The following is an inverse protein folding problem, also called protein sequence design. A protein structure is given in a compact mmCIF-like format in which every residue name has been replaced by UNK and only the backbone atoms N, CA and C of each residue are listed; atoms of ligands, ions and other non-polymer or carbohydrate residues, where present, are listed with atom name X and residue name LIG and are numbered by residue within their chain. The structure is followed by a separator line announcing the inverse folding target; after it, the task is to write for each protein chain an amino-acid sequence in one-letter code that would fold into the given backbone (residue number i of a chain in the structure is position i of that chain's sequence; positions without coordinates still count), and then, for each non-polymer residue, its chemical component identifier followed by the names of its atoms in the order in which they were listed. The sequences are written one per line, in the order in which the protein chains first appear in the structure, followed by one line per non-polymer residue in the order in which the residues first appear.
data_IF_218587761745
#
_entry.id   IF_218587761745
#
_cell.length_a   1.000
_cell.length_b   1.000
_cell.length_c   1.000
_cell.angle_alpha   90.00
_cell.angle_beta   90.00
_cell.angle_gamma   90.00
#
_symmetry.space_group_name_H-M   'P 1'
#
loop_
_entity.id
_entity.type
_entity.pdbx_description
1 polymer ?
#
# COMPACT_ATOMS: atom_id res chain seq x y z
N UNK A 1 -9.39 -24.00 2.53
CA UNK A 1 -8.76 -22.25 2.55
C UNK A 1 -7.53 -22.07 2.50
N UNK A 2 -6.91 -20.57 2.32
CA UNK A 2 -5.32 -20.65 1.77
C UNK A 2 -4.28 -20.66 2.80
N UNK A 3 -4.69 -19.99 3.60
CA UNK A 3 -4.33 -20.45 5.13
C UNK A 3 -5.11 -20.10 6.44
N UNK A 4 -6.31 -19.11 6.51
CA UNK A 4 -7.19 -18.83 7.48
C UNK A 4 -8.11 -19.61 7.40
N UNK A 5 -8.69 -19.96 8.28
CA UNK A 5 -9.82 -20.92 8.44
C UNK A 5 -11.15 -20.03 9.26
N UNK A 6 -10.78 -18.81 9.71
CA UNK A 6 -12.06 -18.19 9.78
C UNK A 6 -11.46 -16.54 9.52
N UNK A 7 -12.41 -15.50 9.57
CA UNK A 7 -11.71 -13.77 9.44
C UNK A 7 -10.91 -13.44 10.51
N UNK A 8 -11.07 -14.12 11.66
CA UNK A 8 -10.90 -13.48 13.16
C UNK A 8 -8.67 -13.55 12.51
N UNK A 9 -8.55 -15.18 12.76
CA UNK A 9 -6.89 -15.42 11.64
C UNK A 9 -6.48 -14.24 10.70
N UNK A 10 -7.78 -14.35 9.36
CA UNK A 10 -7.24 -13.47 8.45
C UNK A 10 -7.04 -11.83 9.30
N UNK A 11 -7.73 -11.21 10.09
CA UNK A 11 -7.51 -10.21 10.96
C UNK A 11 -6.04 -10.14 11.31
N UNK A 12 -5.72 -11.04 12.27
CA UNK A 12 -4.48 -11.63 13.18
C UNK A 12 -3.22 -10.89 12.06
N UNK A 13 -3.44 -11.60 10.91
CA UNK A 13 -2.41 -11.57 9.96
C UNK A 13 -2.12 -10.64 9.17
N UNK A 14 -3.11 -9.57 9.12
CA UNK A 14 -3.15 -7.74 8.26
C UNK A 14 -2.65 -7.51 9.90
N UNK A 15 -3.23 -7.64 10.82
CA UNK A 15 -1.81 -6.69 11.59
C UNK A 15 -0.73 -6.93 12.39
N UNK A 16 -0.43 -8.35 12.45
CA UNK A 16 1.02 -8.40 12.07
C UNK A 16 1.80 -7.55 10.60
N UNK A 17 0.84 -7.90 9.16
CA UNK A 17 1.76 -7.35 8.36
C UNK A 17 1.89 -5.63 8.69
N UNK A 18 1.06 -5.22 9.00
CA UNK A 18 1.26 -3.57 9.13
C UNK A 18 1.92 -3.08 10.25
N UNK A 19 2.41 -3.92 11.59
CA UNK A 19 2.92 -3.74 12.43
C UNK A 19 4.73 -3.32 11.80
N UNK A 20 4.41 -4.55 10.79
CA UNK A 20 5.81 -4.85 10.03
C UNK A 20 6.15 -3.80 9.66
N UNK A 21 5.19 -3.50 8.42
CA UNK A 21 5.93 -2.20 7.74
C UNK A 21 5.71 -1.54 8.39
N UNK A 22 4.95 -1.13 9.02
CA UNK A 22 5.25 0.37 10.03
C UNK A 22 6.10 0.66 10.81
N UNK A 23 6.65 -0.75 11.34
CA UNK A 23 8.38 -0.69 11.97
C UNK A 23 9.31 -0.70 10.93
N UNK A 24 9.35 -1.17 9.46
CA UNK A 24 10.18 -0.80 8.38
C UNK A 24 10.48 0.57 7.81
N UNK A 25 8.93 1.22 7.15
CA UNK A 25 8.96 2.77 6.89
C UNK A 25 10.57 3.73 7.42
N UNK A 26 10.52 3.61 8.31
CA UNK A 26 11.99 4.76 8.87
C UNK A 26 12.95 3.94 8.39
N UNK A 27 13.88 2.76 8.08
CA UNK A 27 14.43 2.09 7.63
C UNK A 27 15.05 2.48 6.36
N UNK A 28 13.54 2.40 5.66
CA UNK A 28 13.32 2.31 4.11
C UNK A 28 13.34 3.72 3.72
N UNK A 29 12.83 4.68 4.54
CA UNK A 29 13.07 6.26 4.29
C UNK A 29 14.37 6.42 4.22
N UNK A 30 15.22 5.76 5.30
CA UNK A 30 17.00 6.20 5.21
C UNK A 30 17.63 5.57 4.08
N UNK A 31 17.12 4.15 3.90
CA UNK A 31 18.53 3.34 2.96
C UNK A 31 17.98 3.66 1.35
N UNK A 32 16.93 4.06 1.09
CA UNK A 32 16.53 4.84 -0.29
C UNK A 32 16.48 5.90 -0.16
N UNK A 33 17.27 7.22 0.97
CA UNK A 33 17.21 8.16 1.03
C UNK A 33 16.29 9.21 0.14
N UNK A 34 14.76 8.45 0.49
CA UNK A 34 13.77 9.53 0.04
C UNK A 34 13.31 10.51 0.31
N UNK A 35 12.63 11.42 -0.43
CA UNK A 35 12.38 13.08 -0.17
C UNK A 35 11.39 12.92 0.57
N UNK A 36 10.88 12.08 1.51
CA UNK A 36 9.58 12.09 2.50
C UNK A 36 9.95 11.69 3.78
N UNK A 37 8.89 12.39 4.53
CA UNK A 37 8.65 11.92 5.84
C UNK A 37 8.78 10.68 6.10
N UNK A 38 8.71 10.44 7.19
CA UNK A 38 8.93 8.91 7.78
C UNK A 38 6.85 8.80 8.30
N UNK A 39 6.36 10.11 8.89
CA UNK A 39 4.79 10.06 8.95
C UNK A 39 4.17 10.00 7.73
N UNK A 40 4.82 10.97 6.46
CA UNK A 40 4.14 10.60 5.24
C UNK A 40 4.30 9.14 4.96
N UNK A 41 5.10 8.26 5.04
CA UNK A 41 5.53 6.92 4.31
C UNK A 41 4.60 6.25 5.25
N UNK A 42 4.37 6.15 6.88
CA UNK A 42 3.39 5.86 7.71
C UNK A 42 2.16 5.58 7.28
N UNK A 43 1.65 7.10 6.92
CA UNK A 43 0.31 7.27 6.58
C UNK A 43 -0.08 6.77 4.82
N UNK A 44 0.67 6.58 4.03
CA UNK A 44 0.77 6.01 2.69
C UNK A 44 1.04 4.38 2.71
N UNK A 45 1.30 4.05 3.74
CA UNK A 45 0.98 2.75 4.64
C UNK A 45 -0.29 2.55 4.84
N UNK A 46 -1.27 3.27 6.19
CA UNK A 46 -2.56 3.17 6.14
C UNK A 46 -2.98 3.36 5.28
N UNK A 47 -2.89 4.31 3.93
CA UNK A 47 -3.83 3.84 2.87
C UNK A 47 -3.70 2.87 1.90
N UNK A 48 -2.93 2.13 1.92
CA UNK A 48 -3.11 0.86 1.05
C UNK A 48 -3.62 0.09 1.57
N UNK A 49 -3.21 -0.25 2.87
CA UNK A 49 -4.28 -1.04 3.95
C UNK A 49 -5.53 -0.50 3.86
N UNK A 50 -6.24 0.77 3.69
CA UNK A 50 -7.42 1.20 4.19
C UNK A 50 -7.94 0.48 2.52
N UNK A 51 -7.39 0.88 1.03
CA UNK A 51 -8.03 0.71 0.14
C UNK A 51 -8.55 -0.69 -0.27
N UNK A 52 -8.01 -1.37 0.84
CA UNK A 52 -8.72 -3.45 0.90
C UNK A 52 -9.64 -3.44 2.06
N UNK A 53 -9.85 -2.43 2.80
CA UNK A 53 -10.58 -2.22 4.28
C UNK A 53 -12.41 -3.35 3.36
N UNK A 54 -13.07 -2.90 2.55
CA UNK A 54 -13.85 -3.31 1.79
C UNK A 54 -13.76 -5.25 1.13
N UNK A 55 -12.95 -5.56 1.51
CA UNK A 55 -12.43 -6.96 1.23
C UNK A 55 -13.46 -8.26 2.24
N UNK A 56 -14.05 -9.24 2.23
CA UNK A 56 -14.96 -9.86 3.15
C UNK A 56 -14.59 -11.04 3.23
N UNK A 57 -13.99 -11.66 2.18
CA UNK A 57 -13.23 -13.07 1.53
C UNK A 57 -12.12 -13.08 2.27
N UNK A 58 -11.95 -14.42 3.13
CA UNK A 58 -10.79 -14.43 4.14
C UNK A 58 -9.73 -15.34 3.04
N UNK A 59 -10.21 -15.44 1.56
CA UNK A 59 -9.09 -16.35 0.71
C UNK A 59 -8.31 -14.58 -0.14
N UNK A 60 -8.80 -14.24 -0.06
CA UNK A 60 -8.86 -12.65 -0.65
C UNK A 60 -7.65 -12.25 -0.01
N UNK A 61 -7.81 -11.70 1.39
CA UNK A 61 -7.68 -11.04 2.69
C UNK A 61 -6.00 -11.78 3.10
N UNK A 62 -6.06 -13.40 2.57
CA UNK A 62 -4.90 -13.69 2.49
C UNK A 62 -4.05 -13.79 1.68
N UNK A 63 -4.21 -13.40 0.07
CA UNK A 63 -3.33 -13.63 -0.78
C UNK A 63 -2.94 -12.34 -0.91
N UNK A 64 -3.61 -11.37 -0.33
CA UNK A 64 -3.41 -9.58 -0.58
C UNK A 64 -2.43 -10.07 0.90
N UNK A 65 -2.92 -10.86 1.48
CA UNK A 65 -1.51 -10.09 2.89
C UNK A 65 -0.35 -11.19 2.45
N UNK A 66 0.20 -11.78 1.62
CA UNK A 66 0.64 -12.93 1.07
C UNK A 66 2.08 -11.67 -0.12
N UNK A 67 0.96 -11.44 -0.98
CA UNK A 67 1.50 -10.21 -1.60
C UNK A 67 2.64 -8.99 -0.68
N UNK A 68 1.60 -8.38 0.14
CA UNK A 68 2.16 -7.39 1.28
C UNK A 68 3.16 -7.91 1.74
N UNK A 69 3.24 -10.00 2.24
CA UNK A 69 4.62 -9.87 2.47
C UNK A 69 5.93 -10.01 1.91
N UNK A 70 5.60 -10.30 0.29
CA UNK A 70 6.50 -10.31 -0.70
C UNK A 70 6.82 -8.86 -1.06
N UNK A 71 6.42 -7.88 -1.11
CA UNK A 71 6.41 -6.58 -1.49
C UNK A 71 7.84 -5.96 -0.20
N UNK A 72 6.98 -6.45 1.14
CA UNK A 72 7.97 -6.08 2.36
C UNK A 72 9.14 -6.58 2.43
N UNK A 73 9.58 -7.98 2.01
CA UNK A 73 10.74 -8.42 1.72
C UNK A 73 11.61 -7.75 0.51
N UNK A 74 10.81 -7.46 -0.56
CA UNK A 74 11.90 -6.86 -1.74
C UNK A 74 12.21 -5.73 -0.91
N UNK A 75 11.66 -4.95 -0.48
CA UNK A 75 11.69 -3.59 0.27
C UNK A 75 12.70 -3.65 1.55
N UNK A 76 12.96 -4.47 1.84
CA UNK A 76 14.09 -5.05 3.03
C UNK A 76 15.22 -5.82 2.68
N UNK A 77 15.06 -6.23 1.58
CA UNK A 77 16.29 -7.19 0.89
C UNK A 77 16.72 -5.99 -0.60
N UNK A 78 16.42 -4.94 0.21
CA UNK A 78 17.27 -3.92 -1.16
C UNK A 78 16.86 -4.14 -2.75
N UNK A 79 15.80 -5.39 -3.30
CA UNK A 79 15.71 -5.68 -4.66
C UNK A 79 15.10 -4.30 -5.36
N UNK A 80 14.08 -3.81 -4.35
CA UNK A 80 13.90 -2.47 -5.62
C UNK A 80 15.14 -0.94 -5.11
N UNK A 81 13.95 -0.36 -6.05
CA UNK A 81 14.85 1.08 -6.68
C UNK A 81 14.18 2.34 -5.49
N UNK A 82 14.38 3.16 -5.60
CA UNK A 82 14.04 4.28 -4.85
C UNK A 82 12.84 4.77 -5.92
N UNK A 83 12.86 4.51 -7.78
CA UNK A 83 11.84 4.72 -8.31
C UNK A 83 10.64 3.68 -7.72
N UNK A 84 10.53 2.83 -8.05
CA UNK A 84 9.29 1.32 -7.40
C UNK A 84 8.95 2.00 -6.01
N UNK A 85 9.37 2.69 -5.06
CA UNK A 85 8.67 3.23 -3.88
C UNK A 85 8.23 4.03 -3.91
N UNK A 86 8.78 5.04 -4.31
CA UNK A 86 8.58 6.90 -4.96
C UNK A 86 7.07 6.42 -5.97
N UNK A 87 6.87 5.46 -6.79
CA UNK A 87 5.74 5.18 -7.70
C UNK A 87 4.48 4.92 -7.14
N UNK A 88 4.48 4.49 -5.47
CA UNK A 88 2.87 4.81 -4.57
C UNK A 88 2.69 6.05 -4.82
N UNK A 89 3.57 7.36 -4.38
CA UNK A 89 3.57 9.00 -3.90
C UNK A 89 2.58 8.86 -4.85
N UNK A 90 2.73 9.13 -6.31
CA UNK A 90 2.00 9.60 -7.82
C UNK A 90 2.18 10.63 -8.42
N UNK A 91 3.43 11.64 -7.53
CA UNK A 91 3.67 13.05 -7.14
C UNK A 91 3.74 13.81 -8.64
N UNK A 92 4.04 13.04 -9.48
CA UNK A 92 4.35 13.41 -11.09
C UNK A 92 2.49 13.34 -11.89
N UNK A 93 2.09 12.77 -11.41
CA UNK A 93 0.54 12.34 -11.88
C UNK A 93 -0.59 13.54 -11.83
N UNK A 94 -0.77 14.20 -13.13
CA UNK A 94 -2.05 15.23 -12.61
C UNK A 94 -2.88 14.76 -12.35
N UNK A 95 -3.52 15.15 -11.04
CA UNK A 95 -5.01 15.05 -10.14
C UNK A 95 -6.06 14.35 -11.08
N UNK A 96 -6.67 13.59 -11.38
CA UNK A 96 -7.73 13.39 -12.87
C UNK A 96 -8.99 14.00 -11.75
N UNK A 97 -9.64 14.97 -12.54
CA UNK A 97 -11.11 15.31 -12.23
C UNK A 97 -12.08 14.61 -11.82
N UNK A 98 -12.31 14.44 -10.35
CA UNK A 98 -13.04 13.92 -9.60
C UNK A 98 -14.56 14.62 -9.98
N UNK A 99 -15.05 15.81 -10.11
CA UNK A 99 -16.38 16.25 -10.18
C UNK A 99 -16.63 16.31 -11.57
N UNK A 100 -18.12 15.74 -11.98
CA UNK A 100 -18.65 16.24 -13.23
C UNK A 100 -18.33 17.23 -13.77
N UNK A 101 -18.61 18.36 -13.87
CA UNK A 101 -18.12 19.61 -14.55
C UNK A 101 -16.33 19.51 -14.88
N UNK A 102 -15.86 19.19 -13.62
CA UNK A 102 -14.48 19.40 -14.54
C UNK A 102 -13.96 18.16 -14.80
N UNK A 103 -14.32 17.00 -15.21
CA UNK A 103 -14.22 16.18 -16.15
C UNK A 103 -14.90 16.27 -17.47
N UNK A 104 -16.58 17.06 -17.90
CA UNK A 104 -17.09 17.60 -18.73
C UNK A 104 -15.96 18.33 -19.36
N UNK A 105 -15.47 19.18 -18.61
CA UNK A 105 -14.39 19.88 -18.99
C UNK A 105 -12.86 19.45 -20.00
N UNK A 106 -12.12 18.65 -19.08
CA UNK A 106 -11.43 18.06 -19.63
C UNK A 106 -11.44 16.94 -20.60
N UNK A 107 -12.52 16.57 -21.11
CA UNK A 107 -12.66 15.72 -22.41
C UNK A 107 -13.98 14.25 -22.07
N UNK A 108 -13.65 13.28 -22.98
CA UNK A 108 -14.75 12.60 -22.86
C UNK A 108 -14.57 10.97 -22.38
N UNK A 109 -13.94 11.68 -20.69
CA UNK A 109 -13.51 10.57 -19.98
C UNK A 109 -14.92 9.84 -19.49
N UNK A 110 -15.57 9.01 -19.40
CA UNK A 110 -16.72 8.32 -18.87
C UNK A 110 -16.82 8.39 -17.23
#
# INVERSE_FOLDING_TARGET
PIFSRDLGEARRRVRELYRAWYREVPNAVHLYQLDITVKQGRNKVREMFMKNAHVTDPRVVDMLVIKGKMELEETIKVWKQRTHVMRYFHETETPQPKDFLSKFYAGHDP
#
